data_IF_693161948444
#
_entry.id   IF_693161948444
#
_cell.length_a   1.000
_cell.length_b   1.000
_cell.length_c   1.000
_cell.angle_alpha   90.00
_cell.angle_beta   90.00
_cell.angle_gamma   90.00
#
_symmetry.space_group_name_H-M   'P 1'
#
loop_
_entity.id
_entity.type
_entity.pdbx_description
1 polymer ?
#
# COMPACT_ATOMS: atom_id res chain seq x y z
N UNK A 1 -43.65 -34.90 2.72
CA UNK A 1 -44.27 -33.98 3.78
C UNK A 1 -42.78 -32.99 4.12
N UNK A 2 -42.75 -31.54 3.40
CA UNK A 2 -41.75 -30.43 3.75
C UNK A 2 -41.40 -30.49 4.75
N UNK A 3 -40.43 -30.88 5.63
CA UNK A 3 -39.99 -29.92 6.65
C UNK A 3 -39.39 -28.56 6.62
N UNK A 4 -40.33 -27.78 6.89
CA UNK A 4 -39.84 -26.08 7.13
C UNK A 4 -39.22 -26.37 8.24
N UNK A 5 -38.15 -25.77 8.18
CA UNK A 5 -37.51 -25.07 9.74
C UNK A 5 -37.95 -23.74 9.98
N UNK A 6 -38.71 -23.91 10.79
CA UNK A 6 -38.98 -22.56 11.27
C UNK A 6 -37.97 -21.88 12.26
N UNK A 7 -37.32 -20.77 11.40
CA UNK A 7 -36.29 -19.94 11.86
C UNK A 7 -36.69 -19.13 12.95
N UNK A 8 -36.69 -19.60 14.25
CA UNK A 8 -37.08 -19.07 15.75
C UNK A 8 -36.49 -17.30 15.35
N UNK A 9 -37.39 -16.34 16.22
CA UNK A 9 -36.54 -15.16 15.84
C UNK A 9 -35.71 -15.08 17.04
N UNK A 10 -35.18 -15.70 17.96
CA UNK A 10 -34.33 -16.01 18.87
C UNK A 10 -33.14 -16.36 18.30
N UNK A 11 -33.41 -17.16 17.42
CA UNK A 11 -32.05 -17.95 16.49
C UNK A 11 -31.22 -16.76 16.01
N UNK A 12 -32.05 -15.83 15.37
CA UNK A 12 -31.79 -15.26 14.52
C UNK A 12 -30.50 -13.54 14.98
N UNK A 13 -31.27 -13.07 16.67
CA UNK A 13 -30.71 -12.52 17.24
C UNK A 13 -29.47 -12.71 17.83
N UNK A 14 -29.32 -14.30 18.43
CA UNK A 14 -28.12 -14.95 19.22
C UNK A 14 -27.10 -15.26 18.13
N UNK A 15 -27.53 -14.92 16.77
CA UNK A 15 -26.64 -15.06 15.47
C UNK A 15 -25.69 -13.78 15.23
N UNK A 16 -26.79 -12.69 15.16
CA UNK A 16 -26.74 -11.21 15.09
C UNK A 16 -25.39 -10.93 16.36
N UNK A 17 -25.62 -11.41 17.15
CA UNK A 17 -24.87 -10.64 18.46
C UNK A 17 -23.81 -11.29 18.47
N UNK A 18 -23.38 -12.96 17.92
CA UNK A 18 -22.37 -13.38 17.67
C UNK A 18 -21.30 -12.93 16.38
N UNK A 19 -22.06 -12.65 15.20
CA UNK A 19 -21.37 -11.74 13.98
C UNK A 19 -21.22 -10.21 14.94
N UNK A 20 -21.31 -9.71 15.55
CA UNK A 20 -20.94 -8.29 16.24
C UNK A 20 -19.75 -9.04 17.03
N UNK A 21 -19.89 -9.59 17.76
CA UNK A 21 -18.54 -9.90 18.48
C UNK A 21 -17.33 -10.68 18.10
N UNK A 22 -17.74 -11.29 16.61
CA UNK A 22 -16.77 -11.79 15.79
C UNK A 22 -16.09 -10.61 15.55
N UNK A 23 -17.04 -9.28 14.77
CA UNK A 23 -16.28 -8.26 13.62
C UNK A 23 -15.52 -7.62 15.31
N UNK A 24 -15.99 -7.19 15.96
CA UNK A 24 -15.27 -6.80 17.28
C UNK A 24 -13.68 -6.99 17.24
N UNK A 25 -14.01 -8.08 17.89
CA UNK A 25 -12.44 -9.04 17.66
C UNK A 25 -11.49 -8.73 16.59
N UNK A 26 -12.33 -9.24 15.30
CA UNK A 26 -11.05 -9.38 14.07
C UNK A 26 -11.04 -8.02 14.15
N UNK A 27 -11.60 -6.48 14.16
CA UNK A 27 -11.22 -5.31 14.24
C UNK A 27 -10.48 -5.03 15.25
N UNK A 28 -10.19 -5.23 15.98
CA UNK A 28 -9.45 -5.25 17.37
C UNK A 28 -8.23 -5.48 16.77
N UNK A 29 -7.90 -6.89 16.94
CA UNK A 29 -6.74 -7.90 16.21
C UNK A 29 -6.09 -6.94 14.93
N UNK A 30 -6.79 -6.89 14.18
CA UNK A 30 -6.08 -5.89 12.89
C UNK A 30 -5.99 -4.87 12.95
N UNK A 31 -6.37 -4.08 13.75
CA UNK A 31 -6.07 -2.84 13.95
C UNK A 31 -4.46 -2.68 15.24
N UNK A 32 -4.39 -3.57 16.43
CA UNK A 32 -3.65 -3.61 17.16
C UNK A 32 -2.41 -4.14 16.01
N UNK A 33 -2.27 -5.18 15.64
CA UNK A 33 -1.59 -5.56 14.58
C UNK A 33 -1.11 -4.09 13.65
N UNK A 34 -1.93 -3.56 12.75
CA UNK A 34 -1.61 -2.88 11.80
C UNK A 34 -0.46 -1.82 12.47
N UNK A 35 -0.94 -1.30 13.74
CA UNK A 35 -0.41 -0.11 14.59
C UNK A 35 1.25 -0.86 14.95
N UNK A 36 0.90 -1.96 15.53
CA UNK A 36 2.29 -2.33 15.98
C UNK A 36 3.56 -2.46 14.62
N UNK A 37 2.61 -3.17 13.95
CA UNK A 37 3.75 -3.68 12.23
C UNK A 37 3.96 -1.46 11.79
N UNK A 38 3.40 -0.97 11.80
CA UNK A 38 3.20 0.69 11.48
C UNK A 38 4.85 1.14 12.47
N UNK A 39 4.30 0.94 13.81
CA UNK A 39 5.39 2.35 14.72
C UNK A 39 7.17 0.92 14.35
N UNK A 40 7.08 -0.29 14.65
CA UNK A 40 8.10 -1.00 14.68
C UNK A 40 8.91 -0.92 13.39
N UNK A 41 8.16 -0.85 12.10
CA UNK A 41 8.73 -0.54 10.88
C UNK A 41 9.53 1.02 10.89
N UNK A 42 8.59 1.90 11.12
CA UNK A 42 9.38 3.46 11.04
C UNK A 42 10.17 3.75 12.26
N UNK A 43 10.17 2.64 13.35
CA UNK A 43 11.55 2.80 14.29
C UNK A 43 12.59 2.42 13.62
N UNK A 44 12.34 1.66 13.28
CA UNK A 44 13.96 0.43 12.70
C UNK A 44 14.35 0.93 11.61
N UNK A 45 13.61 1.52 10.46
CA UNK A 45 13.72 1.62 8.98
C UNK A 45 14.58 2.86 9.60
N UNK A 46 13.89 3.96 10.62
CA UNK A 46 15.14 5.02 10.58
C UNK A 46 16.16 4.69 11.13
N UNK A 47 16.26 4.04 12.21
CA UNK A 47 17.76 3.71 12.83
C UNK A 47 18.64 3.17 11.84
N UNK A 48 18.13 2.05 10.95
CA UNK A 48 18.89 1.27 9.86
C UNK A 48 19.31 2.47 8.52
N UNK A 49 18.38 3.38 8.26
CA UNK A 49 18.48 4.17 7.50
C UNK A 49 19.70 5.32 7.45
N UNK A 50 19.86 5.50 9.23
CA UNK A 50 20.60 6.73 9.39
C UNK A 50 22.08 5.73 9.55
N UNK A 51 22.13 4.79 9.93
CA UNK A 51 23.29 3.49 9.69
C UNK A 51 24.05 4.07 8.88
N UNK A 52 22.92 3.62 7.54
CA UNK A 52 23.60 3.75 6.26
C UNK A 52 23.38 4.66 5.53
N UNK A 53 23.34 5.60 5.78
CA UNK A 53 24.05 7.31 5.83
C UNK A 53 25.31 7.55 5.96
N UNK A 54 25.34 7.18 7.57
CA UNK A 54 26.98 7.36 8.07
C UNK A 54 27.62 6.28 7.42
N UNK A 55 27.65 5.05 7.03
CA UNK A 55 28.31 4.32 6.26
C UNK A 55 27.81 3.59 5.23
N UNK A 56 28.29 4.20 3.73
CA UNK A 56 27.84 3.61 3.25
C UNK A 56 27.64 2.34 2.52
N UNK A 57 28.56 1.19 3.35
CA UNK A 57 28.66 0.37 3.12
C UNK A 57 27.20 -1.13 3.45
N UNK A 58 26.70 -0.23 4.10
CA UNK A 58 25.34 -0.49 4.97
C UNK A 58 24.26 -0.64 3.57
N UNK A 59 24.29 0.47 2.91
CA UNK A 59 23.57 0.39 1.35
C UNK A 59 23.98 -0.99 0.69
N UNK A 60 24.75 -1.32 0.85
CA UNK A 60 25.03 -2.67 0.13
C UNK A 60 24.63 -3.83 0.88
N UNK A 61 25.28 -4.14 2.15
CA UNK A 61 24.99 -5.29 3.27
C UNK A 61 23.60 -5.64 3.43
N UNK A 62 22.71 -4.47 3.49
CA UNK A 62 20.74 -4.69 4.49
C UNK A 62 20.64 -5.02 2.87
N UNK A 63 20.25 -4.67 1.75
CA UNK A 63 19.46 -5.97 1.19
C UNK A 63 19.82 -7.13 1.04
N UNK A 64 21.26 -7.38 0.65
CA UNK A 64 21.70 -8.62 1.14
C UNK A 64 21.30 -9.27 2.25
N UNK A 65 21.37 -8.67 3.19
CA UNK A 65 20.84 -9.51 4.71
C UNK A 65 19.55 -9.71 4.95
N UNK A 66 18.75 -8.47 4.81
CA UNK A 66 17.18 -8.75 4.41
C UNK A 66 16.75 -9.66 3.53
N UNK A 67 17.29 -9.84 2.13
CA UNK A 67 16.27 -10.84 1.20
C UNK A 67 17.13 -11.99 1.98
N UNK A 68 18.15 -12.24 2.50
CA UNK A 68 18.48 -13.61 2.47
C UNK A 68 17.40 -14.29 4.07
N UNK A 69 17.37 -13.10 5.17
CA UNK A 69 17.14 -13.21 6.04
C UNK A 69 15.59 -13.78 6.14
N UNK A 70 14.72 -13.33 4.89
CA UNK A 70 13.30 -13.45 4.48
C UNK A 70 13.24 -14.72 3.98
N UNK A 71 14.05 -15.18 3.17
CA UNK A 71 14.22 -16.36 2.48
C UNK A 71 14.94 -17.33 3.60
N UNK A 72 15.52 -17.46 4.43
CA UNK A 72 15.49 -18.03 5.77
C UNK A 72 14.44 -18.61 5.91
N UNK A 73 13.58 -17.70 7.04
CA UNK A 73 12.32 -17.69 7.38
C UNK A 73 11.07 -17.95 6.69
N UNK A 74 11.14 -18.09 5.46
CA UNK A 74 9.74 -18.63 5.06
C UNK A 74 10.56 -20.23 4.27
N UNK A 75 11.84 -20.80 4.33
CA UNK A 75 12.35 -22.18 4.50
C UNK A 75 12.27 -22.68 5.64
N UNK A 76 12.22 -22.86 6.55
CA UNK A 76 12.62 -22.81 8.03
C UNK A 76 11.25 -22.83 8.95
N UNK A 77 10.90 -21.43 8.94
CA UNK A 77 9.54 -21.17 9.85
C UNK A 77 8.14 -21.33 8.69
N UNK A 78 8.39 -20.96 7.33
CA UNK A 78 7.08 -21.20 7.03
C UNK A 78 6.93 -22.25 6.05
N UNK A 79 7.98 -23.76 5.89
CA UNK A 79 7.83 -24.29 5.52
C UNK A 79 7.84 -24.23 3.97
N UNK A 80 7.87 -23.21 3.19
CA UNK A 80 8.76 -23.18 2.02
C UNK A 80 7.10 -22.19 1.47
N UNK A 81 6.50 -21.98 1.85
CA UNK A 81 5.03 -20.99 1.00
C UNK A 81 5.11 -19.76 1.22
N UNK A 82 5.09 -19.41 -0.24
CA UNK A 82 5.31 -18.04 -1.03
C UNK A 82 3.86 -17.02 -0.66
N UNK A 83 4.50 -16.20 -0.33
CA UNK A 83 3.47 -14.95 -0.36
C UNK A 83 3.06 -14.58 -1.64
N UNK A 84 2.08 -14.42 -1.83
CA UNK A 84 1.58 -13.74 -3.42
C UNK A 84 0.37 -11.99 -3.09
N UNK A 85 0.64 -12.07 -1.71
CA UNK A 85 0.10 -10.32 -1.40
C UNK A 85 -1.62 -10.26 -1.61
N UNK A 86 -2.09 -9.17 -2.45
CA UNK A 86 -3.43 -9.19 -2.52
C UNK A 86 -4.08 -10.02 -2.94
N UNK A 87 -3.42 -11.11 -4.48
CA UNK A 87 -3.45 -12.18 -5.22
C UNK A 87 -4.56 -12.80 -4.33
N UNK A 88 -3.69 -13.44 -3.26
CA UNK A 88 -4.42 -14.27 -2.37
C UNK A 88 -5.64 -14.01 -1.63
N UNK A 89 -5.94 -12.50 -1.07
CA UNK A 89 -7.30 -11.93 -0.76
C UNK A 89 -8.11 -12.42 -2.03
N UNK A 90 -8.14 -11.66 -3.25
CA UNK A 90 -8.94 -11.81 -4.48
C UNK A 90 -9.06 -13.55 -4.50
N UNK A 91 -8.24 -14.53 -4.44
CA UNK A 91 -8.19 -15.88 -5.02
C UNK A 91 -9.55 -16.42 -3.47
N UNK A 92 -9.47 -16.16 -2.59
CA UNK A 92 -9.99 -16.60 -1.06
C UNK A 92 -11.51 -15.45 -1.07
N UNK A 93 -11.58 -14.45 -1.87
CA UNK A 93 -12.88 -13.58 -1.54
C UNK A 93 -13.96 -14.14 -3.18
N UNK A 94 -13.29 -14.42 -3.57
CA UNK A 94 -13.82 -14.36 -5.48
C UNK A 94 -14.43 -16.44 -5.27
N UNK A 95 -13.45 -17.19 -4.87
CA UNK A 95 -13.70 -18.57 -4.56
C UNK A 95 -13.81 -19.15 -3.14
N UNK A 96 -14.85 -19.26 -2.55
CA UNK A 96 -15.56 -19.93 -1.34
C UNK A 96 -14.43 -20.95 -0.59
N UNK A 97 -13.67 -21.89 -1.84
CA UNK A 97 -13.09 -22.85 -1.08
C UNK A 97 -11.67 -22.74 -1.27
N UNK A 98 -10.87 -21.23 -1.08
CA UNK A 98 -9.83 -20.72 -1.21
C UNK A 98 -9.91 -20.32 0.59
N UNK A 99 -8.60 -20.72 1.09
CA UNK A 99 -8.76 -20.41 2.40
C UNK A 99 -7.52 -19.36 2.92
N UNK A 100 -7.42 -18.00 3.83
CA UNK A 100 -5.97 -17.41 3.47
C UNK A 100 -5.45 -18.12 5.44
N UNK A 101 -4.65 -19.05 5.35
CA UNK A 101 -3.73 -19.94 6.43
C UNK A 101 -3.34 -18.80 7.53
N UNK A 102 -3.82 -19.28 8.84
CA UNK A 102 -3.11 -18.60 9.86
C UNK A 102 -1.38 -18.10 9.63
N UNK A 103 -0.94 -18.52 9.35
CA UNK A 103 0.41 -18.81 8.95
C UNK A 103 0.54 -16.96 8.21
N UNK A 104 -0.18 -16.79 7.30
CA UNK A 104 -0.36 -15.46 6.92
C UNK A 104 0.14 -14.70 7.84
N UNK A 105 -0.60 -14.59 8.71
CA UNK A 105 -0.17 -13.57 10.16
C UNK A 105 0.97 -12.84 10.43
N UNK A 106 1.71 -13.64 10.91
CA UNK A 106 3.09 -13.73 10.93
C UNK A 106 4.38 -13.71 10.17
N UNK A 107 4.23 -14.23 9.07
CA UNK A 107 4.61 -14.09 7.76
C UNK A 107 4.70 -12.96 6.99
N UNK A 108 3.87 -11.88 6.65
CA UNK A 108 3.58 -11.09 6.10
C UNK A 108 4.27 -9.91 6.88
N UNK A 109 4.08 -10.20 8.44
CA UNK A 109 4.39 -9.31 9.54
C UNK A 109 5.78 -8.93 9.55
N UNK A 110 6.24 -10.13 9.63
CA UNK A 110 7.57 -10.19 9.55
C UNK A 110 8.31 -9.90 8.16
N UNK A 111 7.95 -10.82 7.31
CA UNK A 111 8.91 -10.36 6.18
C UNK A 111 8.58 -8.88 5.81
N UNK A 112 7.23 -8.30 5.76
CA UNK A 112 6.72 -6.85 5.79
C UNK A 112 8.10 -5.36 6.03
N UNK A 113 8.36 -6.37 7.60
CA UNK A 113 8.80 -5.62 8.55
C UNK A 113 10.41 -5.52 7.73
N UNK A 114 10.98 -6.64 8.11
CA UNK A 114 12.47 -7.03 7.55
C UNK A 114 12.45 -6.29 5.55
N UNK A 115 11.58 -6.64 5.23
CA UNK A 115 11.50 -6.07 3.77
C UNK A 115 12.08 -4.33 3.42
N UNK A 116 11.01 -3.96 4.24
CA UNK A 116 11.16 -1.89 4.38
C UNK A 116 12.70 -1.96 5.55
N UNK A 117 12.60 -2.49 6.63
CA UNK A 117 13.64 -1.99 7.13
C UNK A 117 15.05 -2.52 6.78
N UNK A 118 15.28 -3.06 6.36
CA UNK A 118 16.72 -3.61 5.96
C UNK A 118 16.83 -3.19 3.94
N UNK A 119 16.01 -1.90 3.89
CA UNK A 119 15.98 -1.31 2.48
C UNK A 119 15.60 -1.62 1.32
N UNK A 120 14.70 -2.78 1.42
CA UNK A 120 13.40 -3.01 0.64
C UNK A 120 12.68 -1.90 0.25
N UNK A 121 12.50 -1.96 -1.08
CA UNK A 121 12.18 -0.36 -1.92
C UNK A 121 10.82 -0.84 -1.74
N UNK A 122 9.93 -0.86 -0.94
CA UNK A 122 8.38 -1.27 -1.07
C UNK A 122 7.89 -0.68 0.92
N UNK A 123 6.32 -0.42 0.64
CA UNK A 123 5.83 -0.32 2.01
C UNK A 123 5.18 -1.44 2.73
N UNK A 124 4.81 -1.78 3.87
CA UNK A 124 4.43 -2.67 4.77
C UNK A 124 2.60 -2.56 4.31
N UNK A 125 2.11 -1.74 3.85
CA UNK A 125 0.56 -1.80 3.43
C UNK A 125 0.15 -3.27 2.84
N UNK A 126 0.26 -3.88 1.97
CA UNK A 126 0.35 -5.03 1.62
C UNK A 126 0.37 -6.10 2.41
N UNK A 127 1.56 -6.01 3.32
CA UNK A 127 1.56 -6.97 4.34
C UNK A 127 0.89 -6.59 5.27
N UNK A 128 0.24 -5.64 5.51
CA UNK A 128 -0.66 -5.34 6.65
C UNK A 128 -1.84 -5.73 6.01
N UNK A 129 -2.19 -5.49 4.91
CA UNK A 129 -3.88 -5.77 4.48
C UNK A 129 -3.97 -7.60 4.28
N UNK A 130 -2.74 -8.11 3.57
CA UNK A 130 -2.79 -9.86 3.96
C UNK A 130 -2.91 -10.22 5.09
N UNK A 131 -2.36 -9.61 6.04
CA UNK A 131 -2.10 -10.15 7.48
C UNK A 131 -3.48 -9.75 8.35
N UNK A 132 -4.06 -8.19 8.09
CA UNK A 132 -5.59 -8.54 8.74
C UNK A 132 -6.28 -9.08 7.74
N UNK A 133 -6.30 -9.55 6.46
CA UNK A 133 -7.55 -9.96 6.04
C UNK A 133 -7.42 -11.56 6.41
N UNK A 134 -6.11 -12.01 6.55
CA UNK A 134 -5.62 -13.11 7.67
C UNK A 134 -6.64 -13.44 9.01
N UNK A 135 -6.43 -12.63 9.62
CA UNK A 135 -7.14 -12.54 11.00
C UNK A 135 -8.74 -12.34 10.54
N UNK A 136 -9.34 -11.71 9.50
CA UNK A 136 -10.68 -12.24 9.00
C UNK A 136 -10.87 -13.30 9.13
N UNK A 137 -9.94 -13.76 8.25
CA UNK A 137 -10.72 -15.32 7.85
C UNK A 137 -10.82 -16.04 8.91
N UNK A 138 -9.93 -16.27 9.88
CA UNK A 138 -10.09 -17.30 11.21
C UNK A 138 -11.23 -17.66 11.20
N UNK A 139 -12.27 -16.17 11.78
CA UNK A 139 -13.58 -16.94 12.08
C UNK A 139 -14.45 -17.93 11.30
N UNK A 140 -14.46 -17.64 9.89
CA UNK A 140 -15.06 -18.16 8.90
C UNK A 140 -14.26 -19.36 8.40
N UNK A 141 -13.46 -20.05 9.01
CA UNK A 141 -12.55 -21.28 9.22
C UNK A 141 -12.84 -22.44 10.42
N UNK A 142 -13.05 -21.72 11.57
CA UNK A 142 -13.46 -22.46 13.03
C UNK A 142 -14.95 -22.52 12.88
N UNK A 143 -15.87 -21.67 12.53
CA UNK A 143 -17.16 -21.44 12.83
C UNK A 143 -17.61 -21.38 11.53
N UNK A 144 -18.55 -22.63 11.12
CA UNK A 144 -19.39 -23.14 10.05
C UNK A 144 -20.18 -22.20 10.07
N UNK A 145 -20.82 -21.55 10.63
CA UNK A 145 -21.98 -20.73 10.91
C UNK A 145 -21.69 -19.08 10.24
N UNK A 146 -20.19 -18.88 10.15
CA UNK A 146 -19.86 -17.89 9.79
C UNK A 146 -19.08 -17.78 8.21
N UNK A 147 -19.07 -19.24 7.87
CA UNK A 147 -18.68 -19.41 6.14
C UNK A 147 -19.69 -18.58 4.92
N UNK A 148 -20.76 -18.08 5.39
CA UNK A 148 -21.14 -17.36 4.51
C UNK A 148 -21.01 -15.69 4.38
N UNK A 149 -20.07 -15.60 5.71
CA UNK A 149 -19.44 -14.20 5.84
C UNK A 149 -18.41 -13.69 5.82
N UNK A 150 -18.17 -15.12 4.87
CA UNK A 150 -15.99 -14.89 5.10
C UNK A 150 -15.61 -13.64 4.53
N UNK A 151 -16.49 -13.23 3.21
CA UNK A 151 -15.91 -12.02 2.65
C UNK A 151 -15.88 -10.72 3.50
N UNK A 152 -17.13 -10.60 4.64
CA UNK A 152 -17.27 -9.52 5.17
C UNK A 152 -16.68 -9.11 6.34
N UNK A 153 -16.23 -10.45 7.09
CA UNK A 153 -14.97 -10.69 7.94
C UNK A 153 -13.61 -10.51 7.36
N UNK A 154 -13.23 -10.63 6.18
CA UNK A 154 -12.00 -10.13 5.62
C UNK A 154 -11.69 -9.06 5.46
N UNK A 155 -12.89 -8.17 4.90
CA UNK A 155 -13.18 -6.60 4.35
C UNK A 155 -12.83 -6.80 5.75
N UNK A 156 -13.38 -6.47 6.75
CA UNK A 156 -13.86 -6.06 8.05
C UNK A 156 -12.18 -5.84 8.68
N UNK A 157 -11.46 -6.93 8.54
CA UNK A 157 -9.90 -6.85 9.14
C UNK A 157 -9.37 -5.51 8.43
N UNK A 158 -9.51 -6.23 7.03
CA UNK A 158 -8.40 -4.84 6.05
C UNK A 158 -9.09 -3.53 6.29
N UNK A 159 -10.18 -3.25 6.63
CA UNK A 159 -10.78 -2.07 6.85
C UNK A 159 -10.01 -1.18 8.51
N UNK A 160 -9.71 -2.00 9.01
CA UNK A 160 -9.32 -1.62 10.27
C UNK A 160 -7.74 -1.85 10.21
N UNK A 161 -7.17 -2.43 9.30
CA UNK A 161 -5.52 -2.33 9.13
C UNK A 161 -5.36 -0.81 8.67
N UNK A 162 -6.53 -0.69 6.87
CA UNK A 162 -5.84 0.17 6.51
C UNK A 162 -6.07 1.65 7.29
N UNK A 163 -7.50 1.64 8.17
CA UNK A 163 -7.63 2.50 9.05
C UNK A 163 -6.39 3.16 10.25
N UNK A 164 -6.10 2.27 10.06
CA UNK A 164 -4.68 2.24 11.11
C UNK A 164 -3.53 2.81 10.90
N UNK A 165 -3.41 2.13 9.54
CA UNK A 165 -2.02 2.66 8.52
C UNK A 165 -1.83 4.27 8.59
N UNK A 166 -3.14 4.56 7.90
CA UNK A 166 -2.98 6.05 7.34
C UNK A 166 -4.02 6.99 7.69
N UNK A 167 -4.06 6.89 8.92
CA UNK A 167 -5.11 7.41 9.97
C UNK A 167 -6.71 8.13 9.58
N UNK A 168 -7.39 7.10 8.29
CA UNK A 168 -8.36 7.41 7.39
C UNK A 168 -9.62 6.24 7.47
N UNK A 169 -10.60 6.57 8.15
CA UNK A 169 -11.25 5.34 8.89
C UNK A 169 -12.16 5.46 6.91
N UNK A 170 -12.17 6.10 6.25
CA UNK A 170 -13.39 6.15 5.20
C UNK A 170 -12.19 5.55 4.21
N UNK A 171 -10.88 5.62 3.89
CA UNK A 171 -10.28 5.17 3.13
C UNK A 171 -10.16 3.21 3.52
N UNK A 172 -10.26 2.73 4.26
CA UNK A 172 -9.98 1.50 4.90
C UNK A 172 -11.53 0.96 4.43
N UNK A 173 -12.52 1.35 4.52
CA UNK A 173 -13.89 0.87 4.06
C UNK A 173 -13.98 0.89 2.10
N UNK A 174 -13.24 2.32 1.70
CA UNK A 174 -13.07 2.54 0.56
C UNK A 174 -12.36 1.34 -0.62
N UNK A 175 -11.16 1.13 0.33
CA UNK A 175 -10.52 0.11 0.02
C UNK A 175 -10.98 -1.35 -0.06
N UNK A 176 -11.77 -1.56 0.75
CA UNK A 176 -12.72 -2.66 1.07
C UNK A 176 -13.25 -2.81 -0.22
N UNK A 177 -14.26 -1.59 -0.54
CA UNK A 177 -15.46 -1.60 -1.35
C UNK A 177 -14.62 -1.99 -2.86
N UNK A 178 -13.77 -0.96 -3.07
CA UNK A 178 -13.25 -0.44 -4.79
C UNK A 178 -11.67 -1.48 -5.49
N UNK A 179 -10.94 -1.98 -4.23
CA UNK A 179 -10.15 -3.22 -4.44
C UNK A 179 -10.88 -4.66 -3.93
N UNK A 180 -11.23 -4.78 -3.30
CA UNK A 180 -11.60 -6.41 -2.55
C UNK A 180 -12.97 -6.85 -3.25
N UNK A 181 -13.41 -5.97 -2.44
CA UNK A 181 -15.42 -6.67 -2.93
C UNK A 181 -16.11 -5.62 -3.50
N UNK A 182 -16.86 -6.24 -4.83
CA UNK A 182 -17.85 -5.48 -5.44
C UNK A 182 -19.36 -5.68 -4.75
N UNK A 183 -19.45 -6.58 -4.01
CA UNK A 183 -20.69 -7.04 -2.83
C UNK A 183 -20.74 -6.08 -1.54
N UNK A 184 -21.73 -5.35 -2.09
CA UNK A 184 -22.33 -4.59 -0.50
C UNK A 184 -23.52 -4.92 -0.60
N UNK A 185 -23.78 -5.09 1.08
CA UNK A 185 -25.15 -5.63 1.79
C UNK A 185 -24.95 -5.20 2.90
N UNK A 186 -26.20 -5.21 3.74
CA UNK A 186 -26.64 -5.01 5.37
C UNK A 186 -25.02 -5.30 6.12
N UNK A 187 -24.81 -6.25 6.25
CA UNK A 187 -23.81 -7.42 6.94
C UNK A 187 -22.59 -6.48 6.84
N UNK A 188 -21.78 -6.36 5.54
CA UNK A 188 -20.91 -5.50 4.88
C UNK A 188 -20.62 -4.22 5.67
N UNK A 189 -21.71 -3.48 5.51
CA UNK A 189 -21.98 -2.07 6.32
C UNK A 189 -21.51 -2.22 7.68
N UNK A 190 -22.18 -3.25 8.17
CA UNK A 190 -22.61 -2.85 10.14
C UNK A 190 -20.98 -3.66 10.35
N UNK A 191 -20.55 -4.58 9.63
CA UNK A 191 -19.44 -5.55 10.00
C UNK A 191 -18.13 -4.47 9.73
N UNK A 192 -18.04 -3.58 9.17
CA UNK A 192 -16.97 -2.63 8.29
C UNK A 192 -17.38 -1.09 9.22
N UNK A 193 -18.33 -1.01 9.28
CA UNK A 193 -18.85 0.25 10.14
C UNK A 193 -18.23 -0.01 11.59
N UNK A 194 -18.68 -1.13 12.55
CA UNK A 194 -17.44 -1.81 13.69
C UNK A 194 -15.84 -1.85 13.52
N UNK A 195 -15.66 -2.16 12.15
CA UNK A 195 -14.14 -1.67 12.24
C UNK A 195 -13.48 -0.68 12.03
N UNK A 196 -14.16 0.47 11.57
CA UNK A 196 -14.26 1.83 11.54
C UNK A 196 -14.42 2.26 12.95
N UNK A 197 -15.17 1.96 13.85
CA UNK A 197 -15.36 2.22 15.59
C UNK A 197 -14.10 2.32 15.68
N UNK A 198 -13.86 0.77 15.85
CA UNK A 198 -13.04 0.21 16.59
C UNK A 198 -11.24 0.81 16.59
N UNK A 199 -10.94 0.45 15.25
CA UNK A 199 -9.37 1.22 15.12
C UNK A 199 -9.72 2.67 15.26
N UNK A 200 -10.39 3.72 14.86
CA UNK A 200 -10.74 5.00 15.11
C UNK A 200 -10.93 5.01 16.73
N UNK A 201 -11.04 4.45 17.67
CA UNK A 201 -11.21 4.52 19.13
C UNK A 201 -9.89 4.02 19.70
N UNK A 202 -8.86 3.18 18.84
CA UNK A 202 -6.99 2.65 19.15
C UNK A 202 -6.37 3.79 18.31
N UNK A 203 -6.69 4.84 17.15
CA UNK A 203 -5.70 5.80 17.01
C UNK A 203 -6.06 6.72 18.12
N UNK A 204 -7.33 7.15 18.62
CA UNK A 204 -7.40 8.41 19.26
C UNK A 204 -6.64 8.29 20.82
N UNK A 205 -7.14 6.27 21.22
CA UNK A 205 -6.01 5.68 22.64
C UNK A 205 -4.97 5.95 22.54
N UNK A 206 -4.11 5.80 20.83
CA UNK A 206 -2.75 6.36 21.33
C UNK A 206 -2.04 7.35 20.70
N UNK A 207 -3.08 8.29 20.70
CA UNK A 207 -2.78 9.46 20.47
C UNK A 207 -1.99 9.31 18.92
N UNK A 208 -2.38 8.76 17.79
CA UNK A 208 -1.94 8.77 16.84
C UNK A 208 -1.47 9.92 15.97
N UNK A 209 -1.04 10.51 15.44
CA UNK A 209 -0.49 11.64 14.44
C UNK A 209 -0.78 11.35 13.04
N UNK A 210 -1.38 12.45 11.95
CA UNK A 210 -0.84 12.35 10.75
C UNK A 210 0.79 12.04 10.62
N UNK A 211 0.47 11.10 9.24
CA UNK A 211 1.75 10.33 8.91
C UNK A 211 2.94 11.62 8.64
N UNK A 212 2.15 12.45 7.25
CA UNK A 212 2.97 13.88 7.15
C UNK A 212 2.09 14.91 7.78
N UNK A 213 3.01 15.54 8.60
CA UNK A 213 3.05 17.30 8.85
C UNK A 213 3.46 18.09 7.90
N UNK A 214 1.76 18.96 7.31
CA UNK A 214 2.35 19.85 6.25
C UNK A 214 1.39 20.92 6.43
N UNK A 215 1.60 22.26 6.14
CA UNK A 215 0.84 23.29 6.38
C UNK A 215 0.63 23.37 4.73
N UNK A 216 -1.55 23.23 4.58
CA UNK A 216 -1.76 23.24 3.36
C UNK A 216 -1.60 24.78 3.07
N UNK A 217 -1.52 24.88 1.99
CA UNK A 217 -2.24 26.61 1.81
C UNK A 217 -3.33 26.33 0.52
N UNK A 218 -4.43 27.41 0.31
CA UNK A 218 -5.63 27.07 -0.66
C UNK A 218 -4.60 26.89 -1.63
N UNK A 219 -5.43 26.10 -2.81
CA UNK A 219 -5.52 25.90 -4.32
C UNK A 219 -6.06 27.16 -5.01
N UNK A 220 -5.41 27.50 -6.38
CA UNK A 220 -5.95 28.43 -7.03
C UNK A 220 -6.39 28.15 -8.57
N UNK A 221 -7.30 28.55 -8.94
CA UNK A 221 -7.87 27.95 -10.43
C UNK A 221 -6.94 27.65 -11.78
N UNK A 222 -6.32 28.97 -11.43
CA UNK A 222 -5.29 28.82 -12.73
C UNK A 222 -4.04 27.45 -12.62
N UNK A 223 -4.40 26.97 -11.34
CA UNK A 223 -3.86 25.34 -11.40
C UNK A 223 -4.16 24.39 -11.97
N UNK A 224 -5.71 24.22 -12.43
CA UNK A 224 -6.30 23.21 -13.21
C UNK A 224 -5.61 22.09 -14.10
N UNK A 225 -5.20 23.62 -15.52
CA UNK A 225 -4.88 22.87 -16.81
C UNK A 225 -3.58 21.87 -16.38
N UNK A 226 -2.60 22.18 -15.40
CA UNK A 226 -1.57 21.49 -14.76
C UNK A 226 -1.96 20.56 -13.75
N UNK A 227 -3.00 20.79 -13.08
CA UNK A 227 -3.20 19.21 -12.29
C UNK A 227 -3.55 18.42 -13.43
N UNK A 228 -4.50 18.69 -14.24
CA UNK A 228 -4.92 17.77 -15.56
C UNK A 228 -3.62 16.96 -16.01
N UNK A 229 -2.34 17.68 -16.26
CA UNK A 229 -1.50 17.16 -17.12
C UNK A 229 -0.77 16.64 -15.81
N UNK A 230 -0.71 16.47 -14.75
CA UNK A 230 0.23 16.18 -13.91
C UNK A 230 -0.61 14.50 -13.17
N UNK A 231 -2.17 14.34 -13.50
CA UNK A 231 -3.19 13.14 -13.92
C UNK A 231 -2.74 12.45 -15.00
N UNK A 232 -2.56 12.99 -16.21
CA UNK A 232 -2.34 11.93 -17.29
C UNK A 232 -0.43 11.43 -17.17
N UNK A 233 0.26 12.24 -16.76
CA UNK A 233 1.68 11.75 -16.17
C UNK A 233 1.79 10.91 -15.22
N UNK A 234 0.76 10.86 -13.95
CA UNK A 234 0.71 10.04 -13.00
C UNK A 234 0.26 8.80 -14.14
N UNK A 235 -0.75 9.03 -14.31
CA UNK A 235 -1.24 7.17 -15.19
C UNK A 235 -0.10 6.69 -15.88
N UNK A 236 0.40 7.56 -16.75
CA UNK A 236 1.23 6.88 -17.55
C UNK A 236 2.65 6.54 -16.56
N UNK A 237 3.09 6.95 -15.32
CA UNK A 237 4.13 6.57 -14.94
C UNK A 237 3.35 5.17 -14.06
N UNK A 238 2.13 4.98 -13.24
CA UNK A 238 1.94 3.75 -12.98
C UNK A 238 1.69 2.76 -13.99
N UNK A 239 1.53 2.93 -15.18
CA UNK A 239 1.76 1.70 -16.16
C UNK A 239 3.15 1.89 -16.17
N UNK A 240 4.40 2.61 -16.11
CA UNK A 240 5.48 2.31 -16.15
C UNK A 240 5.89 1.27 -15.21
N UNK A 241 5.37 1.76 -13.80
CA UNK A 241 5.67 1.14 -12.73
C UNK A 241 4.75 -0.53 -12.62
N UNK A 242 3.32 -0.85 -12.82
CA UNK A 242 3.07 -1.98 -13.05
C UNK A 242 3.63 -3.41 -14.04
N UNK A 243 3.74 -2.38 -15.26
CA UNK A 243 4.61 -3.22 -16.36
C UNK A 243 6.11 -3.93 -16.18
N UNK A 244 7.11 -2.53 -15.05
CA UNK A 244 8.51 -3.08 -14.74
C UNK A 244 8.22 -4.27 -13.83
N UNK A 245 6.99 -3.69 -12.72
CA UNK A 245 6.71 -5.04 -11.60
C UNK A 245 6.26 -6.57 -12.44
N UNK A 246 5.71 -6.46 -13.22
CA UNK A 246 5.17 -7.77 -14.53
C UNK A 246 6.52 -8.24 -14.83
N UNK A 247 7.29 -7.70 -15.18
CA UNK A 247 8.48 -8.04 -16.29
C UNK A 247 9.72 -8.80 -15.34
N UNK A 248 9.73 -7.96 -14.35
CA UNK A 248 10.85 -8.46 -12.95
C UNK A 248 10.27 -9.71 -12.88
N UNK A 249 9.06 -10.04 -12.14
CA UNK A 249 8.30 -11.04 -11.66
C UNK A 249 8.52 -12.38 -12.74
N UNK A 250 8.35 -12.33 -13.95
CA UNK A 250 8.51 -12.92 -15.17
C UNK A 250 9.99 -13.19 -15.32
N UNK A 251 10.62 -12.16 -15.66
CA UNK A 251 12.28 -12.85 -15.73
C UNK A 251 13.09 -13.62 -14.57
N UNK A 252 12.42 -12.80 -13.03
CA UNK A 252 13.14 -13.43 -12.07
C UNK A 252 12.53 -15.23 -11.46
N UNK A 253 11.22 -15.28 -12.25
CA UNK A 253 10.55 -17.05 -12.25
C UNK A 253 11.33 -17.63 -13.16
N UNK A 254 12.10 -17.29 -13.72
CA UNK A 254 12.86 -17.72 -14.74
C UNK A 254 14.52 -18.29 -14.48
N UNK A 255 14.55 -17.94 -13.18
CA UNK A 255 15.76 -17.73 -12.85
C UNK A 255 15.52 -19.21 -11.76
N UNK A 256 16.86 -19.83 -12.04
CA UNK A 256 16.69 -21.61 -11.11
C UNK A 256 16.37 -21.52 -9.94
N UNK A 257 17.30 -21.00 -9.20
CA UNK A 257 17.30 -21.04 -7.77
C UNK A 257 17.05 -19.50 -6.90
N UNK A 258 16.68 -19.70 -5.67
CA UNK A 258 16.33 -18.26 -4.93
C UNK A 258 17.51 -17.61 -4.51
N UNK A 259 18.74 -18.31 -4.47
CA UNK A 259 19.70 -17.36 -4.08
C UNK A 259 20.51 -16.52 -5.70
N UNK A 260 20.01 -17.12 -6.58
CA UNK A 260 20.25 -16.04 -7.97
C UNK A 260 19.35 -14.73 -8.05
N UNK A 261 18.29 -15.20 -7.58
CA UNK A 261 17.15 -13.80 -7.53
C UNK A 261 17.39 -13.19 -6.20
N UNK A 262 17.75 -13.43 -4.82
CA UNK A 262 18.27 -12.58 -3.85
C UNK A 262 19.54 -11.84 -4.29
N UNK A 263 20.60 -12.49 -5.01
CA UNK A 263 21.67 -11.90 -5.79
C UNK A 263 21.66 -10.85 -6.12
N UNK A 264 21.11 -11.19 -7.19
CA UNK A 264 20.58 -10.09 -8.57
C UNK A 264 19.90 -9.12 -7.88
N UNK A 265 18.31 -8.98 -7.52
CA UNK A 265 18.04 -8.04 -6.63
C UNK A 265 18.60 -7.42 -5.88
N UNK A 266 19.15 -8.04 -4.65
CA UNK A 266 20.23 -7.15 -3.45
C UNK A 266 21.05 -6.56 -4.63
N UNK A 267 21.67 -6.64 -5.71
CA UNK A 267 22.57 -5.72 -6.40
C UNK A 267 22.16 -4.93 -6.57
N UNK A 268 20.79 -4.90 -7.60
CA UNK A 268 20.40 -3.78 -8.55
C UNK A 268 20.05 -2.72 -6.78
N UNK A 269 19.14 -3.39 -5.70
CA UNK A 269 18.75 -1.89 -4.83
C UNK A 269 20.00 -1.74 -4.40
N UNK A 270 20.99 -2.79 -4.03
CA UNK A 270 22.77 -1.87 -3.46
C UNK A 270 22.99 -0.88 -4.52
N UNK A 271 22.91 -0.93 -6.09
CA UNK A 271 23.53 0.22 -6.75
C UNK A 271 22.57 1.46 -6.54
N UNK A 272 21.58 1.20 -6.98
CA UNK A 272 20.22 2.13 -6.71
C UNK A 272 20.33 3.19 -5.66
N UNK A 273 20.26 2.38 -4.12
CA UNK A 273 20.68 2.88 -2.76
C UNK A 273 21.74 3.96 -2.71
N UNK A 274 23.15 3.46 -3.37
CA UNK A 274 24.36 4.19 -3.56
C UNK A 274 23.95 5.55 -4.37
N UNK A 275 23.82 5.47 -5.58
CA UNK A 275 23.39 6.35 -6.42
C UNK A 275 21.89 7.75 -5.87
N UNK A 276 20.92 7.19 -5.00
CA UNK A 276 20.19 7.63 -4.30
C UNK A 276 19.41 6.78 -3.44
N UNK A 277 20.16 7.45 -1.95
CA UNK A 277 19.75 7.00 -0.78
C UNK A 277 18.22 7.48 -0.38
N UNK A 278 17.42 8.37 -0.92
CA UNK A 278 16.07 8.45 -0.85
C UNK A 278 15.35 7.32 -1.41
N UNK A 279 15.79 6.57 -2.10
CA UNK A 279 14.68 5.61 -2.45
C UNK A 279 15.03 3.94 -1.84
N UNK A 280 15.31 4.09 -0.65
CA UNK A 280 15.32 2.91 1.29
C UNK A 280 14.38 3.25 1.06
N UNK A 281 13.71 1.75 1.70
CA UNK A 281 12.69 1.32 2.29
C UNK A 281 11.63 1.85 1.44
N UNK A 282 10.48 2.41 2.28
CA UNK A 282 9.25 2.68 1.64
C UNK A 282 9.35 4.27 1.14
N UNK A 283 10.17 5.08 1.55
CA UNK A 283 11.05 6.64 1.28
C UNK A 283 10.11 7.79 1.52
N UNK A 284 9.08 7.55 2.55
CA UNK A 284 8.15 8.20 2.97
C UNK A 284 9.16 9.25 4.18
N UNK A 285 10.45 8.99 4.57
CA UNK A 285 11.60 9.83 5.35
C UNK A 285 11.88 11.09 4.64
N UNK A 286 12.02 10.39 2.64
CA UNK A 286 12.33 11.61 2.05
C UNK A 286 10.86 12.93 1.54
N UNK A 287 10.46 12.18 2.15
CA UNK A 287 9.01 13.13 1.75
C UNK A 287 8.47 13.59 2.85
N UNK A 288 8.50 13.64 4.05
CA UNK A 288 8.93 13.79 5.18
C UNK A 288 10.06 15.29 5.15
N UNK A 289 11.03 14.91 5.17
CA UNK A 289 12.24 16.04 4.80
C UNK A 289 11.72 17.09 3.83
N UNK A 290 10.81 16.70 2.50
CA UNK A 290 11.08 18.05 1.66
C UNK A 290 9.70 19.05 2.38
N UNK A 291 8.89 17.99 3.04
CA UNK A 291 7.51 18.99 3.77
C UNK A 291 8.26 19.19 5.11
N UNK A 292 9.31 19.22 5.40
CA UNK A 292 9.85 19.92 6.36
C UNK A 292 10.68 21.64 6.22
N UNK A 293 11.22 21.10 4.92
CA UNK A 293 12.34 22.05 4.68
C UNK A 293 11.97 22.49 3.36
N UNK A 294 12.33 23.76 3.36
CA UNK A 294 12.44 24.56 1.45
C UNK A 294 13.08 23.81 0.64
N UNK A 295 12.12 24.04 -0.27
CA UNK A 295 12.52 23.14 -1.42
C UNK A 295 13.63 23.52 -1.91
N UNK A 296 14.92 22.82 -2.38
CA UNK A 296 16.58 23.26 -2.26
C UNK A 296 15.96 23.84 -3.73
N UNK A 297 17.48 24.81 -3.76
CA UNK A 297 17.48 25.35 -5.11
C UNK A 297 17.40 24.81 -6.48
N UNK A 298 16.79 25.00 -7.24
CA UNK A 298 16.52 24.62 -8.25
C UNK A 298 17.58 24.85 -9.09
N UNK A 299 18.69 23.36 -9.37
CA UNK A 299 19.83 23.24 -10.27
C UNK A 299 19.31 21.81 -10.90
N UNK A 300 20.22 22.47 -11.86
CA UNK A 300 20.46 20.95 -13.05
C UNK A 300 20.85 19.81 -12.09
N UNK A 301 21.14 19.35 -10.74
CA UNK A 301 21.29 18.28 -10.89
C UNK A 301 20.05 17.70 -9.68
N UNK A 302 19.68 18.91 -9.34
CA UNK A 302 17.85 18.45 -8.62
C UNK A 302 17.00 17.97 -9.91
N UNK A 303 17.29 19.08 -10.79
CA UNK A 303 15.79 17.61 -11.93
C UNK A 303 16.59 16.62 -12.13
N UNK A 304 17.79 16.43 -12.54
CA UNK A 304 18.65 15.14 -12.60
C UNK A 304 18.15 14.17 -11.30
N UNK A 305 18.17 14.59 -10.20
CA UNK A 305 17.90 13.77 -9.18
C UNK A 305 16.35 13.42 -8.94
N UNK A 306 15.82 14.47 -9.40
CA UNK A 306 13.88 13.85 -9.23
C UNK A 306 13.31 13.02 -10.56
N UNK A 307 14.21 13.07 -11.89
CA UNK A 307 14.19 12.00 -13.02
C UNK A 307 14.36 11.16 -12.38
N UNK A 308 15.52 10.98 -11.70
CA UNK A 308 16.74 9.72 -11.15
C UNK A 308 15.29 8.87 -10.17
N UNK A 309 14.69 9.55 -9.42
CA UNK A 309 13.75 9.55 -8.19
C UNK A 309 12.43 8.57 -8.72
N UNK A 310 11.88 8.97 -9.78
CA UNK A 310 10.97 9.00 -10.64
C UNK A 310 11.19 7.54 -11.50
N UNK A 311 12.34 6.93 -12.26
CA UNK A 311 12.43 6.55 -12.61
C UNK A 311 13.13 4.95 -12.07
N UNK A 312 13.70 5.01 -11.09
CA UNK A 312 14.90 3.92 -10.50
C UNK A 312 13.55 3.49 -9.55
N UNK A 313 13.14 4.05 -8.91
CA UNK A 313 11.93 3.79 -7.96
C UNK A 313 11.11 2.75 -8.51
N UNK A 314 10.62 2.66 -9.98
CA UNK A 314 10.04 1.15 -9.86
C UNK A 314 10.58 0.22 -10.68
N UNK A 315 12.01 0.51 -10.82
CA UNK A 315 13.07 -0.71 -10.99
C UNK A 315 13.35 -1.18 -9.24
N UNK A 316 13.97 -0.28 -8.37
CA UNK A 316 13.92 -1.03 -7.39
C UNK A 316 13.04 -1.91 -6.46
N UNK A 317 11.78 -1.03 -6.33
CA UNK A 317 10.84 -2.01 -6.06
C UNK A 317 10.55 -3.14 -6.57
N UNK A 318 10.44 -3.64 -8.34
CA UNK A 318 10.30 -4.84 -8.87
C UNK A 318 11.42 -5.81 -8.44
N UNK A 319 12.89 -5.03 -8.28
CA UNK A 319 13.85 -5.95 -8.25
C UNK A 319 13.44 -6.69 -6.74
N UNK A 320 13.02 -5.75 -5.91
CA UNK A 320 12.63 -6.14 -4.23
C UNK A 320 11.63 -7.33 -4.28
N UNK A 321 10.23 -6.90 -4.69
CA UNK A 321 9.21 -8.04 -5.22
C UNK A 321 9.42 -9.38 -5.68
N UNK A 322 10.64 -9.36 -7.17
CA UNK A 322 10.34 -10.23 -7.53
C UNK A 322 11.93 -10.97 -6.56
N UNK A 323 12.64 -10.67 -6.44
CA UNK A 323 13.87 -11.16 -5.41
C UNK A 323 13.27 -11.77 -3.89
N UNK A 324 12.19 -11.66 -3.66
CA UNK A 324 11.15 -12.32 -2.36
C UNK A 324 11.05 -11.62 -1.60
N UNK A 325 11.35 -10.49 -1.84
CA UNK A 325 10.99 -9.13 -0.65
C UNK A 325 9.20 -9.50 -0.17
N UNK A 326 8.68 -8.86 0.77
CA UNK A 326 7.66 -8.90 1.32
C UNK A 326 7.08 -7.48 1.03
N UNK A 327 6.08 -6.97 0.49
CA UNK A 327 4.90 -5.44 0.34
C UNK A 327 4.35 -5.46 -0.83
N UNK A 328 4.39 -4.08 -1.09
CA UNK A 328 3.31 -3.99 -2.58
C UNK A 328 3.91 -2.68 -3.31
N UNK A 329 3.28 -2.19 -4.08
CA UNK A 329 3.31 -0.91 -4.85
C UNK A 329 2.51 0.59 -4.55
N UNK A 330 2.19 0.26 -3.16
CA UNK A 330 1.54 1.66 -2.35
C UNK A 330 2.24 2.87 -1.76
N UNK A 331 3.33 2.58 -1.39
CA UNK A 331 4.46 3.26 -0.64
C UNK A 331 5.26 4.17 -2.03
N UNK A 332 5.48 2.69 -2.60
CA UNK A 332 6.40 3.40 -3.87
C UNK A 332 5.19 4.46 -5.25
N UNK A 333 4.01 3.94 -5.29
CA UNK A 333 3.07 4.62 -5.66
C UNK A 333 2.93 6.34 -5.46
N UNK A 334 2.55 6.22 -3.58
CA UNK A 334 2.85 7.29 -2.78
C UNK A 334 4.05 8.18 -3.34
N UNK A 335 4.93 7.33 -2.94
CA UNK A 335 6.08 8.17 -3.06
C UNK A 335 6.71 8.96 -4.52
N UNK A 336 6.60 7.78 -5.64
CA UNK A 336 6.94 8.26 -6.70
C UNK A 336 5.71 9.64 -7.33
N UNK A 337 4.50 9.28 -6.90
CA UNK A 337 3.85 10.53 -7.19
C UNK A 337 4.14 12.05 -6.14
N UNK A 338 4.56 12.25 -5.55
CA UNK A 338 5.14 12.61 -4.62
C UNK A 338 6.42 13.84 -5.22
N UNK A 339 7.09 12.61 -5.93
CA UNK A 339 8.49 13.42 -6.51
C UNK A 339 7.60 14.14 -7.94
N UNK A 340 7.02 13.21 -8.48
CA UNK A 340 6.40 13.21 -9.97
C UNK A 340 5.46 14.98 -9.94
N UNK A 341 4.82 15.16 -9.04
CA UNK A 341 4.18 16.31 -8.77
C UNK A 341 5.50 17.39 -8.61
N UNK A 342 6.13 17.05 -7.49
CA UNK A 342 7.50 17.88 -7.47
C UNK A 342 8.41 18.53 -8.60
N UNK A 343 8.30 17.41 -9.61
CA UNK A 343 8.96 17.78 -10.23
C UNK A 343 8.13 18.56 -11.47
N UNK A 344 6.91 17.97 -11.60
CA UNK A 344 6.33 19.16 -12.89
C UNK A 344 6.11 20.51 -11.86
N UNK A 345 5.93 20.64 -10.71
CA UNK A 345 5.63 22.20 -10.37
C UNK A 345 7.15 22.83 -10.54
N UNK A 346 8.42 22.36 -10.06
CA UNK A 346 9.71 22.88 -10.29
C UNK A 346 9.54 23.23 -11.73
N UNK A 347 9.03 22.36 -12.98
CA UNK A 347 9.46 22.91 -13.96
C UNK A 347 8.84 24.35 -14.61
N UNK A 348 7.56 24.00 -14.26
CA UNK A 348 6.29 24.89 -14.39
C UNK A 348 6.75 26.53 -13.04
N UNK A 349 7.30 26.06 -12.40
CA UNK A 349 7.72 27.89 -11.98
C UNK A 349 9.20 27.82 -12.46
N UNK A 350 9.71 27.18 -13.20
CA UNK A 350 11.54 28.37 -13.61
C UNK A 350 10.87 28.24 -14.92
N UNK A 351 10.41 27.39 -15.51
CA UNK A 351 10.25 27.53 -16.94
C UNK A 351 9.17 28.51 -17.83
N UNK A 352 8.21 28.41 -16.81
CA UNK A 352 6.83 29.06 -16.77
C UNK A 352 6.69 30.41 -15.80
N UNK A 353 7.24 30.64 -15.40
CA UNK A 353 6.62 31.36 -13.99
C UNK A 353 5.16 31.31 -13.31
N UNK A 354 4.54 29.97 -13.54
CA UNK A 354 3.38 29.65 -13.08
C UNK A 354 3.08 30.16 -11.47
N UNK A 355 3.96 30.11 -10.90
CA UNK A 355 3.68 30.17 -9.24
C UNK A 355 2.94 29.22 -8.81
N UNK A 356 2.66 28.03 -8.88
CA UNK A 356 2.28 27.06 -8.15
C UNK A 356 3.17 26.30 -7.46
N UNK A 357 1.97 26.02 -6.30
CA UNK A 357 2.63 25.41 -4.95
C UNK A 357 3.14 24.63 -5.32
N UNK A 358 4.36 23.82 -4.89
CA UNK A 358 4.96 22.59 -5.29
C UNK A 358 4.60 21.50 -4.37
N UNK A 359 3.95 21.90 -2.66
CA UNK A 359 3.35 21.32 -1.96
C UNK A 359 1.89 20.61 -2.54
N UNK A 360 1.46 21.27 -2.80
CA UNK A 360 -0.38 21.02 -3.45
C UNK A 360 0.30 20.18 -4.78
N UNK A 361 1.42 20.46 -5.23
CA UNK A 361 1.57 18.99 -6.81
C UNK A 361 1.72 18.16 -5.90
N UNK A 362 2.93 18.11 -5.18
CA UNK A 362 3.22 16.69 -4.02
C UNK A 362 2.34 15.78 -3.88
N UNK A 363 1.24 16.68 -3.15
CA UNK A 363 0.38 15.92 -2.41
C UNK A 363 -0.96 15.72 -3.44
N UNK A 364 -1.27 15.83 -4.57
CA UNK A 364 -2.50 15.64 -5.35
C UNK A 364 -1.48 14.27 -6.39
N UNK A 365 -0.14 14.08 -6.65
CA UNK A 365 0.79 13.51 -7.53
C UNK A 365 0.55 12.43 -6.62
N UNK A 366 0.60 12.40 -5.03
CA UNK A 366 0.53 10.99 -4.20
C UNK A 366 -0.40 10.17 -4.35
N UNK A 367 -1.84 10.91 -4.34
CA UNK A 367 -3.27 10.22 -5.04
C UNK A 367 -3.38 10.17 -6.60
N UNK A 368 -2.98 10.44 -7.13
CA UNK A 368 -2.82 10.83 -8.62
C UNK A 368 -2.27 9.13 -8.88
N UNK A 369 -1.10 8.73 -8.82
CA UNK A 369 -0.45 7.85 -9.14
C UNK A 369 -0.48 6.71 -8.18
N UNK A 370 -1.01 6.80 -7.00
CA UNK A 370 -1.39 5.25 -6.55
C UNK A 370 -3.23 5.37 -6.84
N UNK A 371 -4.01 6.19 -7.28
CA UNK A 371 -5.48 6.06 -8.13
C UNK A 371 -4.89 4.90 -8.74
N UNK A 372 -4.06 5.05 -9.73
CA UNK A 372 -4.07 4.84 -11.13
C UNK A 372 -3.20 3.41 -10.54
N UNK A 373 -2.54 3.13 -10.06
CA UNK A 373 -1.73 1.55 -9.61
C UNK A 373 -2.61 0.73 -8.95
N UNK A 374 -3.50 1.69 -8.18
CA UNK A 374 -4.94 0.10 -7.74
C UNK A 374 -6.11 0.39 -8.48
N UNK A 375 -6.07 1.03 -9.04
CA UNK A 375 -7.42 1.51 -10.11
C UNK A 375 -8.76 1.83 -8.88
N UNK A 376 -8.45 2.48 -8.28
CA UNK A 376 -9.01 3.08 -6.49
C UNK A 376 -9.11 4.63 -6.80
N UNK A 377 -9.44 5.13 -6.77
CA UNK A 377 -8.91 7.09 -6.79
C UNK A 377 -10.37 7.18 -5.87
N UNK A 378 -11.04 6.59 -5.23
CA UNK A 378 -11.85 7.25 -4.34
C UNK A 378 -11.03 7.01 -2.31
N UNK A 379 -10.18 5.59 -2.69
CA UNK A 379 -9.48 4.98 -1.77
C UNK A 379 -8.42 6.13 -1.80
N UNK A 380 -7.61 6.61 -2.89
CA UNK A 380 -6.09 7.06 -2.91
C UNK A 380 -6.82 8.56 -2.50
N UNK A 381 -7.83 9.45 -2.94
CA UNK A 381 -8.24 10.15 -2.25
C UNK A 381 -8.28 10.39 -0.69
N UNK A 382 -9.08 9.61 0.07
CA UNK A 382 -9.30 9.91 1.49
C UNK A 382 -8.27 9.04 1.82
N UNK A 383 -7.16 8.09 1.44
CA UNK A 383 -5.98 8.57 2.55
C UNK A 383 -4.58 9.02 2.13
N UNK A 384 -5.33 9.82 1.19
CA UNK A 384 -3.73 10.74 1.12
C UNK A 384 -4.26 12.04 2.33
N UNK A 385 -5.77 12.15 1.71
CA UNK A 385 -6.31 13.31 2.96
C UNK A 385 -6.18 12.96 4.17
N UNK A 386 -6.23 11.39 4.70
CA UNK A 386 -5.93 10.75 5.95
C UNK A 386 -4.36 11.13 6.61
N UNK A 387 -3.29 10.65 5.67
CA UNK A 387 -2.36 10.74 5.51
C UNK A 387 -1.63 12.38 6.15
N UNK A 388 -2.27 13.50 5.72
CA UNK A 388 -1.85 15.04 6.01
C UNK A 388 -2.82 15.29 7.11
N UNK A 389 -4.26 14.41 7.54
CA UNK A 389 -4.74 15.08 8.34
C UNK A 389 -5.86 16.28 8.01
N UNK A 390 -5.72 16.56 6.46
CA UNK A 390 -6.52 18.08 5.50
C UNK A 390 -7.15 17.05 4.31
N UNK A 391 -8.12 18.35 4.19
CA UNK A 391 -8.95 18.31 2.87
C UNK A 391 -9.50 19.30 2.39
N UNK A 392 -8.02 20.01 2.22
CA UNK A 392 -8.21 21.31 1.74
C UNK A 392 -7.65 21.07 -0.25
N UNK A 393 -7.57 20.14 -0.10
CA UNK A 393 -7.36 19.65 -1.95
C UNK A 393 -8.08 18.72 -1.99
N UNK A 394 -9.37 18.56 -1.26
CA UNK A 394 -10.44 17.26 -1.72
C UNK A 394 -10.60 17.25 -3.09
N UNK A 395 -11.18 18.67 -3.81
CA UNK A 395 -11.71 18.50 -5.18
C UNK A 395 -10.54 18.63 -5.98
N UNK A 396 -9.09 18.94 -6.24
CA UNK A 396 -8.19 18.75 -6.98
C UNK A 396 -7.41 17.34 -7.00
N UNK A 397 -7.35 16.71 -6.01
CA UNK A 397 -7.52 15.02 -5.55
C UNK A 397 -8.11 14.00 -6.52
N UNK A 398 -9.43 14.68 -6.33
CA UNK A 398 -10.43 13.54 -6.71
C UNK A 398 -10.37 13.88 -8.56
N UNK A 399 -10.45 14.92 -9.33
CA UNK A 399 -10.46 15.00 -10.13
C UNK A 399 -9.09 14.54 -10.70
N UNK A 400 -7.77 15.10 -10.54
CA UNK A 400 -6.56 14.28 -10.73
C UNK A 400 -6.34 12.46 -10.53
N UNK A 401 -6.81 12.17 -9.60
CA UNK A 401 -6.85 10.93 -9.40
C UNK A 401 -7.90 10.20 -10.22
N UNK A 402 -9.08 10.53 -10.98
CA UNK A 402 -10.00 10.09 -11.80
C UNK A 402 -9.22 10.10 -13.41
N UNK A 403 -8.45 11.68 -13.54
CA UNK A 403 -7.70 11.25 -14.64
C UNK A 403 -6.78 10.10 -15.36
N UNK A 404 -6.03 10.50 -13.93
CA UNK A 404 -4.88 9.21 -14.01
C UNK A 404 -5.05 7.60 -13.69
N UNK A 405 -6.30 7.38 -13.44
CA UNK A 405 -6.75 6.00 -13.05
C UNK A 405 -7.49 5.88 -14.52
N UNK A 406 -7.85 6.65 -15.17
CA UNK A 406 -9.04 6.93 -16.70
C UNK A 406 -7.76 6.44 -17.13
N UNK A 407 -6.43 7.18 -17.03
CA UNK A 407 -5.32 7.46 -18.62
C UNK A 407 -4.39 5.73 -18.74
N UNK A 408 -4.39 5.81 -16.71
CA UNK A 408 -3.58 4.50 -17.14
C UNK A 408 -4.19 2.74 -17.37
N UNK A 409 -6.30 2.85 -17.14
CA UNK A 409 -6.79 2.01 -17.71
C UNK A 409 -6.50 1.99 -19.34
N UNK A 410 -6.74 2.91 -20.09
CA UNK A 410 -6.67 2.94 -21.09
C UNK A 410 -5.23 2.76 -21.89
N UNK A 411 -4.03 3.08 -21.59
CA UNK A 411 -3.02 2.55 -21.70
C UNK A 411 -2.70 1.21 -21.38
N UNK A 412 -2.80 0.65 -20.28
CA UNK A 412 -2.94 -1.27 -19.96
C UNK A 412 -4.03 -1.19 -18.59
N UNK A 413 -4.93 -1.92 -18.23
CA UNK A 413 -6.16 -1.76 -18.53
C UNK A 413 -5.91 -2.86 -17.02
N UNK A 414 -4.71 -3.24 -16.53
CA UNK A 414 -4.29 -3.93 -15.32
C UNK A 414 -3.65 -3.85 -14.25
N UNK A 415 -3.77 -4.18 -12.81
CA UNK A 415 -3.17 -3.59 -11.92
C UNK A 415 -2.01 -5.14 -11.50
N UNK A 416 -1.02 -4.81 -10.90
CA UNK A 416 -0.30 -5.78 -10.66
C UNK A 416 -0.69 -6.62 -9.47
N UNK A 417 -2.25 -6.35 -8.56
CA UNK A 417 -2.46 -7.64 -8.15
C UNK A 417 -3.85 -8.62 -9.43
N UNK A 418 -4.28 -7.91 -10.76
CA UNK A 418 -5.56 -8.65 -11.15
C UNK A 418 -4.72 -9.09 -12.23
N UNK A 419 -3.56 -8.73 -12.65
CA UNK A 419 -2.89 -9.18 -13.94
C UNK A 419 -3.07 -11.05 -14.08
N UNK A 420 -2.35 -11.70 -12.86
CA UNK A 420 -2.03 -12.69 -12.71
C UNK A 420 -3.86 -14.09 -12.76
N UNK A 421 -4.54 -12.87 -12.21
CA UNK A 421 -6.04 -13.50 -12.09
C UNK A 421 -6.63 -13.61 -13.29
N UNK A 422 -6.02 -12.53 -14.29
CA UNK A 422 -6.96 -13.03 -16.42
C UNK A 422 -6.17 -13.88 -17.12
N UNK A 423 -4.95 -13.68 -16.86
CA UNK A 423 -4.26 -15.15 -17.37
C UNK A 423 -4.37 -16.46 -16.73
N UNK A 424 -4.94 -16.68 -15.21
CA UNK A 424 -5.68 -17.85 -15.13
C UNK A 424 -6.90 -18.34 -15.28
N UNK A 425 -7.37 -17.59 -16.46
CA UNK A 425 -8.79 -17.92 -16.92
C UNK A 425 -9.19 -17.63 -18.29
N UNK A 426 -7.58 -17.02 -19.48
CA UNK A 426 -7.47 -17.43 -20.20
C UNK A 426 -6.78 -19.08 -20.57
#
# INVERSE_FOLDING_TARGET
MMYQAKNSPNSSFTFTKKLILAAILVSFLSAFLGLALKHITEHYEAIFFLRAENNWIFFLVFPIFGLSLIYFLRYYLFKKKSNQGITEIFACTQFRSKTLPIYKIPSHFLNGLITVVFGGSTGIEVSTVVATAAIGNVVPEKETIFKKYKTELICTGITAGITVLFGSPIAGILFSIEVITKKLNKTFFLTNGIAIVIASALLLFFDEKALFTVALTTWHYHAIPYFILLGVLAGVNSVYLTKTVLFFKSKFSKLKTQFHKILIGSAILSVGLLVLPQLYGDGYHAIKEIFANSTPAITLTWFATLIGIIVLKPILTSATLAAGGDGGVFAPSLFIGAFLGLFVASILNTYFHSNVIPINFMIIGMAAVLSASIQAPFTALFLVCGMINDYTLFFPILMVSLIAKYTSKKIFPYTVYNYSLVNLKS
#
